data_IF_433820884419
#
_entry.id   IF_433820884419
#
_cell.length_a   1.000
_cell.length_b   1.000
_cell.length_c   1.000
_cell.angle_alpha   90.00
_cell.angle_beta   90.00
_cell.angle_gamma   90.00
#
_symmetry.space_group_name_H-M   'P 1'
#
loop_
_entity.id
_entity.type
_entity.pdbx_description
1 polymer ?
#
# COMPACT_ATOMS: atom_id res chain seq x y z
N UNK A 1 -19.79 15.45 55.34
CA UNK A 1 -18.50 16.01 53.74
C UNK A 1 -18.72 14.34 52.70
N UNK A 2 -20.06 13.73 52.47
CA UNK A 2 -19.75 12.47 51.31
C UNK A 2 -21.00 12.98 50.58
N UNK A 3 -21.96 13.64 51.02
CA UNK A 3 -23.09 14.11 49.76
C UNK A 3 -22.70 15.23 48.64
N UNK A 4 -21.37 16.40 48.60
CA UNK A 4 -21.23 17.13 48.10
C UNK A 4 -20.66 16.53 46.86
N UNK A 5 -19.79 15.74 47.12
CA UNK A 5 -19.07 14.66 45.97
C UNK A 5 -19.82 13.87 45.19
N UNK A 6 -20.97 13.44 45.68
CA UNK A 6 -21.69 12.67 44.40
C UNK A 6 -22.61 13.11 43.56
N UNK A 7 -22.41 14.97 44.02
CA UNK A 7 -23.58 15.77 43.17
C UNK A 7 -22.85 16.36 42.04
N UNK A 8 -21.22 16.63 42.33
CA UNK A 8 -20.35 17.00 41.38
C UNK A 8 -19.71 16.56 40.38
N UNK A 9 -19.83 14.66 40.90
CA UNK A 9 -19.63 13.47 40.09
C UNK A 9 -20.84 13.31 38.78
N UNK A 10 -21.74 13.79 38.94
CA UNK A 10 -23.07 13.08 38.40
C UNK A 10 -23.33 14.26 36.93
N UNK A 11 -22.89 15.66 37.45
CA UNK A 11 -22.69 16.54 36.84
C UNK A 11 -21.76 16.45 35.98
N UNK A 12 -20.59 16.39 36.19
CA UNK A 12 -19.30 15.98 35.24
C UNK A 12 -19.57 14.86 34.37
N UNK A 13 -20.00 14.10 34.98
CA UNK A 13 -20.43 12.66 33.71
C UNK A 13 -21.40 13.28 32.94
N UNK A 14 -22.75 13.75 33.30
CA UNK A 14 -23.32 13.92 32.10
C UNK A 14 -23.05 15.26 31.38
N UNK A 15 -22.36 16.47 31.50
CA UNK A 15 -21.87 17.11 30.25
C UNK A 15 -20.76 16.56 29.19
N UNK A 16 -19.97 15.62 30.08
CA UNK A 16 -19.36 14.78 29.16
C UNK A 16 -19.88 13.84 27.73
N UNK A 17 -21.03 13.43 28.24
CA UNK A 17 -21.93 12.67 27.85
C UNK A 17 -22.59 13.63 26.62
N UNK A 18 -23.17 14.73 26.94
CA UNK A 18 -23.84 15.65 26.38
C UNK A 18 -22.79 15.92 25.36
N UNK A 19 -21.75 16.33 25.53
CA UNK A 19 -20.17 16.75 24.10
C UNK A 19 -19.97 15.37 23.47
N UNK A 20 -19.95 14.51 24.29
CA UNK A 20 -19.48 13.48 23.37
C UNK A 20 -20.18 12.68 22.69
N UNK A 21 -21.39 12.74 22.43
CA UNK A 21 -22.67 12.00 22.13
C UNK A 21 -23.08 13.13 20.66
N UNK A 22 -22.96 14.09 21.10
CA UNK A 22 -23.12 14.99 19.54
C UNK A 22 -21.92 15.48 18.77
N UNK A 23 -20.68 15.31 19.39
CA UNK A 23 -19.57 15.33 18.61
C UNK A 23 -19.10 13.93 17.86
N UNK A 24 -19.71 12.86 18.15
CA UNK A 24 -19.78 11.49 17.64
C UNK A 24 -20.47 11.47 16.16
N UNK A 25 -21.36 11.75 16.83
CA UNK A 25 -23.12 11.90 15.98
C UNK A 25 -22.23 13.19 14.44
N UNK A 26 -21.54 14.00 14.88
CA UNK A 26 -21.24 14.73 14.04
C UNK A 26 -20.14 14.73 13.30
N UNK A 27 -19.12 13.90 13.94
CA UNK A 27 -18.16 12.71 13.18
C UNK A 27 -18.51 11.97 12.09
N UNK A 28 -19.35 11.72 12.61
CA UNK A 28 -20.05 10.08 11.66
C UNK A 28 -21.10 10.72 10.28
N UNK A 29 -21.42 12.17 10.91
CA UNK A 29 -22.29 12.44 9.50
C UNK A 29 -21.80 13.52 9.15
N UNK A 30 -20.35 14.19 9.21
CA UNK A 30 -19.60 14.70 8.25
C UNK A 30 -18.20 13.45 7.82
N UNK A 31 -18.63 12.42 8.41
CA UNK A 31 -17.61 11.24 7.60
C UNK A 31 -18.57 11.05 6.58
N UNK A 32 -19.96 10.70 6.92
CA UNK A 32 -20.85 10.32 5.56
C UNK A 32 -21.68 11.30 4.46
N UNK A 33 -21.13 12.51 5.21
CA UNK A 33 -21.59 13.96 3.84
C UNK A 33 -20.65 14.29 2.96
N UNK A 34 -19.20 13.83 3.41
CA UNK A 34 -17.59 13.68 2.56
C UNK A 34 -17.76 12.65 1.80
N UNK A 35 -18.14 11.07 2.47
CA UNK A 35 -18.33 9.98 2.03
C UNK A 35 -19.23 10.12 0.56
N UNK A 36 -20.23 10.73 0.67
CA UNK A 36 -21.15 11.25 -0.73
C UNK A 36 -20.49 12.10 -1.43
N UNK A 37 -20.06 13.48 -0.98
CA UNK A 37 -19.55 14.16 -1.70
C UNK A 37 -17.89 14.02 -2.44
N UNK A 38 -17.42 12.88 -1.98
CA UNK A 38 -16.16 12.73 -3.19
C UNK A 38 -16.41 11.44 -3.81
N UNK A 39 -17.61 10.82 -4.58
CA UNK A 39 -18.23 9.56 -5.30
C UNK A 39 -19.35 10.26 -6.07
N UNK A 40 -19.27 11.62 -6.16
CA UNK A 40 -20.60 12.47 -7.71
C UNK A 40 -19.24 11.86 -8.19
N UNK A 41 -19.63 10.88 -9.61
CA UNK A 41 -18.83 10.48 -10.72
C UNK A 41 -17.53 10.43 -11.13
N UNK A 42 -16.97 9.53 -11.05
CA UNK A 42 -15.83 8.81 -12.23
C UNK A 42 -16.31 7.62 -12.62
N UNK A 43 -18.01 7.93 -13.53
CA UNK A 43 -18.62 6.72 -13.92
C UNK A 43 -17.91 5.63 -14.95
N UNK A 44 -16.89 6.22 -15.87
CA UNK A 44 -15.94 6.07 -17.13
C UNK A 44 -14.67 5.08 -16.71
N UNK A 45 -14.40 4.87 -15.84
CA UNK A 45 -13.25 4.26 -15.48
C UNK A 45 -13.23 2.49 -14.54
N UNK A 46 -14.64 2.60 -13.54
CA UNK A 46 -14.47 1.90 -12.52
C UNK A 46 -15.04 0.72 -12.92
N UNK A 47 -15.51 0.22 -13.93
CA UNK A 47 -16.24 -0.47 -15.02
C UNK A 47 -15.88 -2.23 -14.88
N UNK A 48 -14.74 -2.59 -13.96
CA UNK A 48 -14.55 -3.98 -13.95
C UNK A 48 -14.06 -3.78 -12.54
N UNK A 49 -14.08 -2.95 -11.54
CA UNK A 49 -13.66 -3.03 -9.93
C UNK A 49 -14.91 -3.44 -9.20
N UNK A 50 -14.94 -4.42 -8.60
CA UNK A 50 -16.03 -5.56 -8.15
C UNK A 50 -16.15 -4.82 -6.47
N UNK A 51 -17.49 -4.25 -6.20
CA UNK A 51 -17.68 -3.94 -4.75
C UNK A 51 -17.88 -4.73 -4.07
N UNK A 52 -17.35 -5.09 -3.34
CA UNK A 52 -17.46 -6.10 -2.24
C UNK A 52 -18.36 -5.98 -0.54
N UNK A 53 -19.52 -7.12 -0.55
CA UNK A 53 -20.37 -6.62 1.11
C UNK A 53 -19.07 -7.05 2.25
N UNK A 54 -19.37 -6.14 2.87
CA UNK A 54 -18.48 -6.41 4.35
C UNK A 54 -19.30 -7.69 4.99
N UNK A 55 -19.85 -8.54 4.57
CA UNK A 55 -19.85 -9.83 4.91
C UNK A 55 -19.81 -10.90 3.95
N UNK A 56 -18.84 -10.89 2.67
CA UNK A 56 -18.75 -11.13 1.89
C UNK A 56 -16.93 -11.45 2.52
N UNK A 57 -15.99 -10.50 2.85
CA UNK A 57 -14.74 -10.29 3.48
C UNK A 57 -14.40 -11.10 4.63
N UNK A 58 -15.33 -10.76 5.25
CA UNK A 58 -15.26 -11.50 6.53
C UNK A 58 -15.02 -12.97 6.61
N UNK A 59 -16.43 -13.54 5.89
CA UNK A 59 -16.29 -15.20 5.15
C UNK A 59 -15.73 -15.48 4.92
N UNK A 60 -14.64 -14.87 3.70
CA UNK A 60 -13.38 -15.12 2.90
C UNK A 60 -12.14 -15.05 3.81
N UNK A 61 -11.90 -14.81 5.61
CA UNK A 61 -11.17 -14.74 5.91
C UNK A 61 -10.70 -15.10 7.69
N UNK A 62 -12.30 -15.83 7.87
CA UNK A 62 -12.39 -16.03 8.81
C UNK A 62 -12.77 -15.43 9.90
N UNK A 63 -12.98 -13.78 9.68
CA UNK A 63 -13.66 -13.00 10.43
C UNK A 63 -12.30 -12.24 10.46
N UNK A 64 -10.91 -12.16 9.62
CA UNK A 64 -9.83 -11.98 9.99
C UNK A 64 -9.18 -12.12 10.56
N UNK A 65 -9.05 -13.23 11.46
CA UNK A 65 -8.45 -13.85 11.66
C UNK A 65 -7.00 -13.87 11.95
N UNK A 66 -6.19 -14.32 12.56
CA UNK A 66 -4.43 -14.20 12.78
C UNK A 66 -4.07 -15.07 12.26
N UNK A 67 -4.90 -16.20 12.00
CA UNK A 67 -3.82 -17.42 11.06
C UNK A 67 -3.88 -17.02 10.12
N UNK A 68 -4.75 -15.99 8.96
CA UNK A 68 -4.95 -15.80 7.76
C UNK A 68 -3.65 -14.18 7.40
N UNK A 69 -3.30 -13.21 8.18
CA UNK A 69 -2.20 -13.14 8.28
C UNK A 69 -0.97 -12.84 7.93
N UNK A 70 -0.88 -12.31 6.23
CA UNK A 70 0.20 -12.47 5.46
C UNK A 70 1.38 -11.19 5.41
N UNK A 71 0.92 -10.21 5.74
CA UNK A 71 1.85 -9.30 6.07
C UNK A 71 1.09 -8.09 6.99
N UNK A 72 1.55 -7.47 7.87
CA UNK A 72 1.18 -6.40 8.84
C UNK A 72 2.07 -5.05 9.10
N UNK A 73 2.26 -4.25 7.83
CA UNK A 73 3.13 -2.91 8.07
C UNK A 73 2.14 -1.50 8.18
N UNK A 74 3.03 -0.74 7.87
CA UNK A 74 2.14 0.67 7.75
C UNK A 74 0.99 0.80 7.20
N UNK A 75 1.10 0.39 5.68
CA UNK A 75 0.00 0.29 5.06
C UNK A 75 -1.24 -0.46 5.63
N UNK A 76 -1.12 -1.25 6.54
CA UNK A 76 -2.65 -2.07 7.46
C UNK A 76 -1.65 -3.38 7.27
N UNK A 77 -3.22 -4.46 7.26
CA UNK A 77 -3.12 -5.68 7.91
C UNK A 77 -3.08 -6.46 6.74
N UNK A 78 -2.48 -7.46 5.93
CA UNK A 78 -3.18 -8.33 4.46
C UNK A 78 -3.45 -9.69 5.04
N UNK A 79 -4.59 -10.28 4.81
CA UNK A 79 -4.95 -11.29 4.96
C UNK A 79 -5.29 -12.19 3.96
N UNK A 80 -5.05 -13.71 3.92
CA UNK A 80 -5.17 -14.53 2.61
C UNK A 80 -6.65 -14.63 3.14
N UNK A 81 -7.59 -14.95 1.95
CA UNK A 81 -8.59 -15.25 1.78
C UNK A 81 -9.20 -16.04 0.61
N UNK A 82 -10.83 -16.87 1.01
CA UNK A 82 -11.26 -17.50 -0.57
C UNK A 82 -12.47 -17.07 -0.43
N UNK A 83 -12.66 -16.28 -1.47
CA UNK A 83 -14.44 -16.23 -2.06
C UNK A 83 -15.15 -17.19 -2.30
N UNK A 84 -15.92 -16.69 -2.22
CA UNK A 84 -17.54 -18.03 -2.64
C UNK A 84 -16.97 -18.34 -3.81
N UNK A 85 -16.21 -18.07 -4.52
CA UNK A 85 -16.44 -17.93 -6.40
C UNK A 85 -15.05 -19.45 -6.32
N UNK A 86 -14.50 -19.32 -5.18
CA UNK A 86 -13.02 -20.37 -5.11
C UNK A 86 -11.91 -19.66 -4.91
N UNK A 87 -11.95 -18.27 -5.60
CA UNK A 87 -10.48 -17.10 -5.74
C UNK A 87 -10.17 -17.38 -4.51
N UNK A 88 -8.38 -17.54 -5.01
CA UNK A 88 -7.67 -16.92 -3.71
C UNK A 88 -7.18 -15.39 -4.13
N UNK A 89 -7.23 -14.66 -2.65
CA UNK A 89 -7.23 -13.29 -2.50
C UNK A 89 -6.63 -12.67 -1.70
N UNK A 90 -5.79 -11.69 -1.50
CA UNK A 90 -5.37 -11.01 -0.35
C UNK A 90 -5.86 -10.00 -0.40
N UNK A 91 -6.29 -9.61 1.00
CA UNK A 91 -7.73 -8.78 1.27
C UNK A 91 -6.25 -7.76 2.68
N UNK A 92 -6.47 -6.18 1.87
CA UNK A 92 -5.60 -5.57 2.11
C UNK A 92 -6.41 -4.36 3.35
N UNK A 93 -6.54 -4.91 4.01
CA UNK A 93 -7.42 -3.86 5.55
C UNK A 93 -6.64 -2.78 5.97
N UNK A 94 -6.60 -1.05 5.06
CA UNK A 94 -5.67 -0.13 5.71
C UNK A 94 -6.09 -0.23 7.51
N UNK A 95 -5.24 -0.07 8.49
CA UNK A 95 -4.91 0.28 9.45
C UNK A 95 -5.90 1.86 10.34
N UNK A 96 -5.79 2.40 8.73
CA UNK A 96 -6.31 3.96 9.59
C UNK A 96 -7.05 4.52 8.31
N UNK A 97 -8.07 3.74 7.92
CA UNK A 97 -9.07 4.37 7.00
C UNK A 97 -10.10 4.99 6.39
N UNK A 98 -10.06 5.75 8.15
CA UNK A 98 -10.88 6.37 8.21
C UNK A 98 -9.99 7.58 8.77
N UNK A 99 -8.93 7.89 8.46
CA UNK A 99 -7.92 9.45 8.58
C UNK A 99 -7.57 10.24 7.33
N UNK A 100 -7.07 10.73 7.49
CA UNK A 100 -7.52 11.14 6.53
C UNK A 100 -5.97 10.98 4.90
N UNK A 101 -4.61 10.29 5.81
CA UNK A 101 -4.18 9.96 4.64
C UNK A 101 -4.29 7.84 4.70
N UNK A 102 -5.04 7.55 5.65
CA UNK A 102 -5.21 6.56 5.09
C UNK A 102 -6.50 6.49 3.69
N UNK A 103 -7.95 7.38 4.03
CA UNK A 103 -8.65 7.74 2.98
C UNK A 103 -7.94 8.16 1.02
N UNK A 104 -6.49 8.84 1.58
CA UNK A 104 -6.44 9.36 0.43
C UNK A 104 -5.50 7.65 -0.49
N UNK A 105 -4.36 7.00 0.41
CA UNK A 105 -4.50 5.64 0.51
C UNK A 105 -5.42 5.20 -0.22
N UNK A 106 -6.61 4.78 -0.19
CA UNK A 106 -7.21 4.13 -0.18
C UNK A 106 -7.92 4.57 -2.06
N UNK A 107 -8.26 5.79 -1.93
CA UNK A 107 -8.37 6.36 -2.87
C UNK A 107 -7.22 6.65 -4.63
N UNK A 108 -5.92 6.97 -3.88
CA UNK A 108 -4.83 6.71 -4.72
C UNK A 108 -5.03 5.29 -5.29
N UNK A 109 -4.71 3.88 -4.77
CA UNK A 109 -5.08 2.82 -4.92
C UNK A 109 -6.19 2.51 -5.91
N UNK A 110 -7.39 2.63 -5.62
CA UNK A 110 -8.22 2.58 -6.25
C UNK A 110 -8.09 3.43 -7.83
N UNK A 111 -8.27 4.53 -7.64
CA UNK A 111 -8.19 5.88 -9.12
C UNK A 111 -6.83 4.59 -9.84
N UNK A 112 -5.73 4.60 -9.13
CA UNK A 112 -4.63 4.49 -10.12
C UNK A 112 -4.41 3.00 -10.77
N UNK A 113 -5.21 1.85 -9.92
CA UNK A 113 -5.33 0.98 -10.35
C UNK A 113 -6.48 0.22 -11.83
N UNK A 114 -7.15 1.57 -11.64
CA UNK A 114 -8.20 1.75 -12.75
C UNK A 114 -7.78 2.54 -13.87
N UNK A 115 -6.55 2.57 -13.89
CA UNK A 115 -5.86 3.87 -15.01
C UNK A 115 -4.65 3.13 -15.69
N UNK A 116 -4.29 2.07 -14.86
CA UNK A 116 -2.66 1.18 -15.21
C UNK A 116 -3.06 -0.21 -15.19
N UNK A 117 -3.06 -1.00 -16.27
CA UNK A 117 -3.27 -2.01 -16.65
C UNK A 117 -1.73 -3.16 -17.14
N UNK A 118 -1.83 -3.80 -16.60
CA UNK A 118 0.19 -4.46 -17.08
C UNK A 118 0.56 -5.71 -16.23
N UNK A 119 1.01 -6.85 -16.83
CA UNK A 119 1.01 -8.09 -16.54
C UNK A 119 1.91 -8.18 -15.51
N UNK A 120 3.06 -7.07 -15.25
CA UNK A 120 3.77 -6.92 -13.92
C UNK A 120 3.46 -6.02 -12.88
N UNK A 121 2.17 -5.30 -13.06
CA UNK A 121 1.14 -4.63 -11.93
C UNK A 121 0.07 -4.85 -11.36
N UNK A 122 -0.02 -5.08 -9.91
CA UNK A 122 -0.96 -5.96 -9.28
C UNK A 122 -2.48 -4.83 -9.58
N UNK A 123 -2.94 -6.01 -10.16
CA UNK A 123 -4.20 -5.70 -10.31
C UNK A 123 -5.34 -6.13 -9.60
N UNK A 124 -6.27 -4.75 -8.80
CA UNK A 124 -7.30 -4.45 -8.02
C UNK A 124 -8.12 -5.58 -8.79
N UNK A 125 -8.88 -6.62 -7.71
CA UNK A 125 -10.13 -7.28 -8.36
C UNK A 125 -11.39 -6.03 -8.02
N UNK A 126 -11.09 -5.26 -6.35
CA UNK A 126 -12.33 -4.89 -6.07
C UNK A 126 -12.02 -4.17 -4.93
N UNK A 127 -12.71 -3.75 -3.98
CA UNK A 127 -12.52 -3.13 -2.69
C UNK A 127 -14.07 -3.17 -2.12
N UNK A 128 -13.85 -2.95 -0.68
CA UNK A 128 -14.92 -2.34 0.18
C UNK A 128 -15.18 -1.34 0.90
N UNK A 129 -16.01 -0.97 1.18
CA UNK A 129 -16.02 0.71 1.58
C UNK A 129 -17.30 0.54 2.59
N UNK A 130 -17.11 0.99 4.06
CA UNK A 130 -18.20 1.28 4.87
C UNK A 130 -17.38 2.49 5.60
N UNK A 131 -18.49 3.13 6.89
CA UNK A 131 -18.05 4.44 7.72
C UNK A 131 -17.05 4.18 8.37
N UNK A 132 -16.49 2.80 8.09
CA UNK A 132 -14.99 2.36 9.91
C UNK A 132 -14.47 1.48 9.00
N UNK A 133 -14.47 0.84 7.49
CA UNK A 133 -13.36 -0.04 7.18
C UNK A 133 -13.07 0.68 6.06
N UNK A 134 -12.06 0.77 5.00
CA UNK A 134 -11.36 0.10 3.80
C UNK A 134 -10.65 -0.83 3.32
N UNK A 135 -10.90 -1.44 2.57
CA UNK A 135 -10.77 -3.04 2.13
C UNK A 135 -10.15 -2.63 0.67
N UNK A 136 -9.27 -3.82 0.37
CA UNK A 136 -8.49 -3.72 -1.11
C UNK A 136 -8.42 -5.07 -1.21
N UNK A 137 -8.84 -5.56 -2.39
CA UNK A 137 -9.15 -6.96 -2.96
C UNK A 137 -7.79 -7.24 -4.21
N UNK A 138 -7.40 -8.08 -3.84
CA UNK A 138 -6.69 -8.88 -4.94
C UNK A 138 -6.51 -9.69 -4.98
N UNK A 139 -5.48 -10.48 -6.54
CA UNK A 139 -5.33 -11.89 -6.43
C UNK A 139 -4.49 -12.68 -5.40
N UNK A 140 -4.02 -13.50 -5.20
CA UNK A 140 -3.10 -14.01 -4.13
C UNK A 140 -2.02 -14.17 -4.77
N UNK A 141 -0.67 -13.94 -4.45
CA UNK A 141 0.42 -14.12 -5.36
C UNK A 141 1.20 -15.13 -4.12
N UNK A 142 1.12 -16.79 -4.64
CA UNK A 142 1.33 -17.34 -3.95
C UNK A 142 2.71 -17.49 -3.48
N UNK A 143 3.69 -17.05 -4.21
CA UNK A 143 5.19 -17.00 -3.39
C UNK A 143 5.84 -15.76 -2.79
N UNK A 144 4.48 -15.03 -2.60
CA UNK A 144 4.19 -13.97 -1.63
C UNK A 144 5.45 -12.60 -1.94
N UNK A 145 6.20 -11.96 -1.44
CA UNK A 145 6.97 -11.04 -1.42
C UNK A 145 8.74 -11.49 -2.02
N UNK A 146 9.37 -10.50 -2.82
CA UNK A 146 10.48 -10.46 -3.02
C UNK A 146 11.54 -10.65 -2.08
N UNK A 147 10.81 -9.43 -0.75
CA UNK A 147 11.46 -9.93 1.00
C UNK A 147 11.34 -11.14 1.29
N UNK A 148 10.25 -11.34 1.55
CA UNK A 148 9.79 -12.72 2.06
C UNK A 148 10.59 -13.85 1.56
N UNK A 149 11.00 -13.81 0.13
CA UNK A 149 11.47 -14.96 -0.42
C UNK A 149 13.34 -14.67 -0.15
N UNK A 150 13.54 -13.81 0.01
CA UNK A 150 15.35 -13.33 0.27
C UNK A 150 15.53 -13.15 1.78
N UNK A 151 14.46 -13.10 2.91
CA UNK A 151 14.76 -13.24 4.05
C UNK A 151 13.80 -13.59 4.97
N UNK A 152 12.67 -14.00 4.83
CA UNK A 152 11.91 -14.76 5.73
C UNK A 152 11.17 -16.11 5.42
N UNK A 153 12.04 -16.47 4.19
CA UNK A 153 12.06 -17.87 3.60
C UNK A 153 12.52 -19.08 4.91
N UNK A 154 11.46 -20.51 5.10
CA UNK A 154 11.94 -21.17 5.96
C UNK A 154 13.43 -22.10 5.29
N UNK A 155 14.02 -22.39 6.00
CA UNK A 155 14.98 -22.82 5.61
C UNK A 155 15.00 -24.35 5.14
N UNK A 156 14.15 -24.96 4.40
CA UNK A 156 13.59 -26.13 3.96
C UNK A 156 13.25 -25.29 2.52
N UNK A 157 13.23 -24.10 2.52
CA UNK A 157 13.10 -23.45 0.87
C UNK A 157 14.07 -23.41 -0.04
N UNK A 158 14.44 -23.75 -0.92
CA UNK A 158 15.70 -23.60 -1.49
C UNK A 158 15.35 -21.75 -1.46
N UNK A 159 16.93 -20.99 -2.06
CA UNK A 159 16.73 -19.86 -1.95
C UNK A 159 16.59 -19.11 -3.32
N UNK A 160 16.23 -18.02 -4.17
CA UNK A 160 16.06 -18.03 -5.44
C UNK A 160 16.91 -17.67 -5.98
N UNK A 161 17.20 -18.21 -7.24
CA UNK A 161 18.45 -18.63 -7.96
C UNK A 161 18.26 -17.81 -8.53
N UNK A 162 19.26 -17.41 -8.99
CA UNK A 162 20.02 -15.91 -9.85
C UNK A 162 19.48 -15.72 -11.38
N UNK A 163 18.77 -16.79 -12.17
CA UNK A 163 18.45 -16.70 -13.16
C UNK A 163 16.83 -16.42 -12.65
N UNK A 164 16.04 -16.42 -12.00
CA UNK A 164 14.74 -16.00 -11.47
C UNK A 164 14.76 -14.43 -10.66
N UNK A 165 15.69 -14.56 -9.91
CA UNK A 165 16.51 -13.33 -9.77
C UNK A 165 16.35 -11.98 -11.02
N UNK A 166 17.20 -12.36 -12.24
CA UNK A 166 16.98 -11.99 -13.53
C UNK A 166 15.82 -11.34 -13.97
N UNK A 167 15.05 -12.78 -13.89
CA UNK A 167 13.62 -12.11 -14.28
C UNK A 167 12.57 -11.08 -13.38
N UNK A 168 12.84 -11.55 -12.07
CA UNK A 168 12.38 -10.71 -11.36
C UNK A 168 12.68 -9.18 -11.38
N UNK A 169 14.15 -8.80 -12.02
CA UNK A 169 14.48 -7.29 -12.25
C UNK A 169 13.85 -7.00 -13.73
N UNK A 170 13.72 -7.94 -14.18
CA UNK A 170 13.34 -7.66 -15.51
C UNK A 170 11.56 -7.18 -15.49
N UNK A 171 10.86 -8.14 -14.78
CA UNK A 171 9.75 -7.75 -14.49
C UNK A 171 9.01 -6.60 -14.34
N UNK A 172 9.70 -5.95 -12.94
CA UNK A 172 9.67 -5.38 -12.41
C UNK A 172 10.01 -3.64 -12.91
N UNK A 173 11.03 -3.66 -13.78
CA UNK A 173 11.32 -3.13 -14.76
C UNK A 173 10.63 -2.98 -15.58
N UNK A 174 9.84 -3.67 -16.30
CA UNK A 174 8.86 -3.44 -17.30
C UNK A 174 7.38 -2.73 -16.52
N UNK A 175 6.98 -3.33 -15.42
CA UNK A 175 6.12 -2.56 -14.73
C UNK A 175 6.03 -0.86 -14.62
N UNK A 176 7.21 -1.22 -13.90
CA UNK A 176 7.89 0.80 -13.66
C UNK A 176 7.82 1.46 -15.00
N UNK A 177 8.41 1.21 -16.17
CA UNK A 177 8.57 1.67 -17.38
C UNK A 177 6.73 2.00 -17.93
N UNK A 178 6.17 1.00 -18.21
CA UNK A 178 4.83 0.95 -18.04
C UNK A 178 4.16 2.23 -17.53
N UNK A 179 4.53 2.53 -16.02
CA UNK A 179 3.81 3.54 -15.12
C UNK A 179 4.42 4.77 -16.02
N UNK A 180 5.46 4.81 -16.20
CA UNK A 180 6.54 6.07 -16.46
C UNK A 180 6.03 6.89 -17.80
N UNK A 181 5.58 5.38 -18.91
CA UNK A 181 6.08 6.07 -20.40
C UNK A 181 4.65 5.52 -21.36
N UNK A 182 3.77 4.77 -20.63
CA UNK A 182 3.06 4.45 -21.18
C UNK A 182 1.30 4.81 -20.40
N UNK A 183 1.36 5.58 -19.24
CA UNK A 183 0.12 5.70 -18.68
C UNK A 183 0.02 7.23 -19.03
N UNK A 184 -1.39 7.61 -19.28
CA UNK A 184 -1.26 9.40 -19.37
C UNK A 184 -2.71 9.90 -18.71
N UNK A 185 -2.36 10.90 -17.41
CA UNK A 185 -0.69 11.10 -17.09
C UNK A 185 0.38 9.91 -16.15
N UNK A 186 1.52 10.43 -16.38
CA UNK A 186 2.70 9.43 -15.77
C UNK A 186 2.14 9.16 -14.73
N UNK A 187 2.74 7.90 -14.11
CA UNK A 187 2.16 7.36 -12.79
C UNK A 187 3.66 7.21 -12.36
N UNK A 188 3.98 8.17 -10.57
CA UNK A 188 5.01 8.14 -9.92
C UNK A 188 4.57 6.85 -8.80
N UNK A 189 5.14 5.90 -8.50
CA UNK A 189 5.01 4.94 -7.21
C UNK A 189 5.28 5.15 -6.34
N UNK A 190 6.68 5.80 -6.14
CA UNK A 190 7.39 6.46 -4.53
C UNK A 190 7.79 5.77 -3.55
N UNK A 191 7.43 4.55 -3.64
CA UNK A 191 7.16 3.25 -2.59
C UNK A 191 8.15 1.98 -3.33
N UNK A 192 9.06 2.25 -4.38
CA UNK A 192 9.25 1.20 -5.05
C UNK A 192 10.50 0.02 -4.06
N UNK A 193 10.22 -1.30 -4.00
CA UNK A 193 10.87 -2.03 -3.32
C UNK A 193 10.88 -3.12 -2.89
N UNK A 194 11.46 -4.35 -2.33
CA UNK A 194 11.23 -5.85 -2.70
C UNK A 194 10.63 -6.22 -1.60
N UNK A 195 9.54 -5.20 -0.87
CA UNK A 195 8.49 -5.76 -0.51
C UNK A 195 7.04 -5.96 -0.92
N UNK A 196 7.57 -4.93 -2.09
CA UNK A 196 6.13 -4.50 -2.94
C UNK A 196 6.35 -5.08 -4.14
N UNK A 197 7.36 -5.87 -4.81
CA UNK A 197 7.39 -6.88 -5.49
C UNK A 197 6.55 -8.01 -5.46
N UNK A 198 5.57 -8.56 -5.88
CA UNK A 198 5.14 -9.77 -5.67
C UNK A 198 5.29 -10.57 -6.54
N UNK A 199 5.25 -12.27 -6.02
CA UNK A 199 5.58 -13.23 -6.92
C UNK A 199 4.32 -13.92 -7.22
N UNK A 200 4.01 -14.19 -8.52
CA UNK A 200 2.76 -14.99 -8.69
C UNK A 200 3.02 -16.87 -9.16
N UNK A 201 2.86 -17.41 -9.41
CA UNK A 201 2.74 -19.06 -9.55
C UNK A 201 4.35 -19.54 -9.90
N UNK A 202 4.85 -18.50 -11.38
CA UNK A 202 5.57 -18.87 -11.86
C UNK A 202 6.87 -18.05 -11.70
N UNK A 203 6.98 -17.12 -10.30
CA UNK A 203 7.93 -16.26 -10.09
C UNK A 203 7.89 -15.39 -10.86
N UNK A 204 7.12 -14.79 -11.62
CA UNK A 204 7.23 -13.83 -12.28
C UNK A 204 6.22 -12.57 -11.82
N UNK A 205 7.58 -11.23 -11.70
CA UNK A 205 7.18 -9.91 -10.90
C UNK A 205 5.91 -9.10 -10.95
N UNK A 206 5.49 -8.77 -10.07
CA UNK A 206 4.33 -8.10 -10.05
C UNK A 206 4.63 -6.76 -9.31
N UNK A 207 4.67 -5.55 -9.60
CA UNK A 207 4.48 -4.35 -8.89
C UNK A 207 3.15 -3.98 -8.06
N UNK A 208 3.18 -3.87 -6.85
CA UNK A 208 2.23 -3.81 -6.05
C UNK A 208 2.13 -2.62 -4.51
N UNK A 209 0.98 -2.31 -4.13
CA UNK A 209 1.09 -0.94 -3.33
C UNK A 209 1.38 0.07 -3.44
N UNK A 210 0.22 0.69 -4.83
CA UNK A 210 0.14 1.86 -5.53
C UNK A 210 -0.09 3.24 -4.42
N UNK A 211 -0.46 3.21 -3.11
CA UNK A 211 -0.65 3.89 -1.82
C UNK A 211 -0.22 5.37 -1.87
N UNK A 212 0.97 5.37 -2.39
CA UNK A 212 1.92 6.53 -1.88
C UNK A 212 1.77 7.67 -3.83
N UNK A 213 1.46 6.82 -5.12
CA UNK A 213 1.42 6.96 -6.04
C UNK A 213 0.87 8.23 -6.93
N UNK A 214 1.52 8.80 -7.56
CA UNK A 214 1.06 10.12 -8.20
C UNK A 214 1.12 10.24 -9.45
N UNK A 215 -0.11 11.05 -9.86
CA UNK A 215 -0.03 11.16 -11.54
C UNK A 215 0.73 12.74 -11.75
N UNK A 216 1.50 12.63 -12.48
CA UNK A 216 2.67 13.73 -13.21
C UNK A 216 2.04 13.88 -14.85
N UNK A 217 1.50 15.16 -15.58
CA UNK A 217 1.57 15.37 -16.67
C UNK A 217 2.85 15.38 -17.26
N UNK A 218 2.87 14.76 -18.19
CA UNK A 218 4.03 14.59 -19.74
C UNK A 218 4.80 16.07 -19.60
N UNK A 219 4.30 17.07 -19.30
CA UNK A 219 4.55 18.20 -19.64
C UNK A 219 5.72 19.05 -18.27
N UNK A 220 5.16 18.11 -17.34
CA UNK A 220 6.08 18.48 -16.23
C UNK A 220 7.24 17.40 -16.03
N UNK A 221 8.31 18.26 -15.37
CA UNK A 221 9.59 17.33 -15.01
C UNK A 221 9.53 16.69 -13.35
N UNK A 222 8.40 16.81 -12.88
CA UNK A 222 8.34 16.25 -11.34
C UNK A 222 7.04 17.06 -11.06
N UNK A 223 6.51 16.33 -9.73
CA UNK A 223 5.22 16.93 -9.04
C UNK A 223 5.68 16.95 -7.64
N UNK A 224 5.76 18.44 -6.97
CA UNK A 224 5.77 18.57 -6.01
C UNK A 224 4.83 17.98 -4.74
N UNK A 225 4.93 17.23 -3.80
CA UNK A 225 4.28 16.30 -2.81
C UNK A 225 4.93 16.26 -1.63
N UNK A 226 4.36 15.83 -0.66
CA UNK A 226 4.85 15.25 0.51
C UNK A 226 5.98 14.08 0.33
N UNK A 227 7.21 14.67 0.68
CA UNK A 227 8.08 13.02 1.30
C UNK A 227 7.48 11.93 1.78
N UNK A 228 7.51 11.06 1.22
CA UNK A 228 6.95 9.81 1.29
C UNK A 228 7.80 8.70 0.88
N UNK A 229 7.86 7.49 1.36
CA UNK A 229 8.40 6.31 1.24
C UNK A 229 9.15 5.65 2.09
N UNK A 230 9.91 4.41 1.72
CA UNK A 230 10.62 3.73 2.82
C UNK A 230 11.75 4.55 2.76
N UNK A 231 12.45 4.34 3.83
CA UNK A 231 14.04 5.08 4.65
C UNK A 231 14.52 4.39 4.04
N UNK A 232 15.66 4.47 3.08
CA UNK A 232 16.81 3.69 2.61
C UNK A 232 16.19 3.78 0.60
N UNK A 233 14.83 3.90 0.12
CA UNK A 233 14.66 3.41 -1.08
C UNK A 233 14.24 5.16 -1.66
N UNK A 234 13.98 6.24 -0.63
CA UNK A 234 13.99 7.33 -1.00
C UNK A 234 15.46 8.09 -1.73
N UNK A 235 15.11 8.71 -2.91
CA UNK A 235 15.80 9.33 -3.97
C UNK A 235 16.43 10.77 -2.67
N UNK A 236 17.68 11.24 -2.74
CA UNK A 236 18.41 12.40 -1.61
C UNK A 236 17.33 13.65 -2.29
N UNK A 237 17.56 13.78 -3.80
CA UNK A 237 16.68 15.23 -4.24
C UNK A 237 15.54 14.71 -4.11
N UNK A 238 14.52 13.93 -3.68
CA UNK A 238 13.50 14.50 -3.31
C UNK A 238 13.20 14.18 -1.68
N UNK A 239 14.53 13.84 -1.12
CA UNK A 239 14.51 14.11 0.38
C UNK A 239 14.75 15.83 0.76
N UNK A 240 15.24 15.81 -0.57
CA UNK A 240 16.08 17.54 -0.11
C UNK A 240 14.99 18.35 -0.82
N UNK A 241 14.14 18.40 -1.84
CA UNK A 241 13.36 19.12 -2.47
C UNK A 241 11.67 18.72 -2.18
N UNK A 242 11.49 17.63 -1.70
CA UNK A 242 9.56 17.52 -1.98
C UNK A 242 9.29 17.13 -3.64
N UNK A 243 10.39 17.09 -4.50
CA UNK A 243 9.66 16.89 -5.84
C UNK A 243 10.14 15.58 -6.34
N UNK A 244 9.11 14.84 -6.34
CA UNK A 244 9.17 13.43 -6.95
C UNK A 244 9.18 13.55 -8.71
N UNK A 245 9.79 12.26 -8.75
CA UNK A 245 9.31 12.13 -10.76
C UNK A 245 9.86 10.77 -10.94
N UNK A 246 9.97 10.37 -12.45
CA UNK A 246 10.19 8.94 -12.39
C UNK A 246 11.35 8.88 -12.10
N UNK A 247 12.50 9.68 -12.02
CA UNK A 247 14.02 9.36 -11.90
C UNK A 247 13.93 9.03 -10.29
N UNK A 248 12.98 9.47 -9.39
CA UNK A 248 12.79 9.33 -7.77
C UNK A 248 12.39 7.11 -7.57
N UNK A 249 11.74 7.13 -8.62
CA UNK A 249 11.45 5.53 -9.35
C UNK A 249 12.54 4.59 -9.48
N UNK A 250 13.14 5.25 -10.21
CA UNK A 250 14.59 4.91 -10.84
C UNK A 250 15.34 4.72 -9.61
N UNK A 251 15.12 5.35 -8.66
CA UNK A 251 16.62 4.94 -7.62
C UNK A 251 15.87 4.12 -6.65
N UNK A 252 14.65 4.19 -6.60
CA UNK A 252 13.81 2.96 -5.70
C UNK A 252 14.42 1.85 -6.33
N UNK A 253 13.88 1.68 -7.63
CA UNK A 253 14.31 0.89 -8.37
C UNK A 253 15.89 -0.17 -7.91
N UNK A 254 16.85 0.90 -8.21
CA UNK A 254 18.57 0.73 -7.98
C UNK A 254 18.80 0.10 -6.93
N UNK A 255 18.11 0.80 -5.83
CA UNK A 255 18.06 0.19 -4.40
C UNK A 255 17.53 -1.75 -4.13
N UNK A 256 16.38 -1.76 -4.69
CA UNK A 256 15.77 -2.89 -5.12
C UNK A 256 16.22 -3.89 -5.52
N UNK A 257 17.02 -3.45 -6.50
CA UNK A 257 18.16 -4.31 -7.18
C UNK A 257 19.59 -4.72 -6.27
N UNK A 258 19.63 -3.68 -5.62
CA UNK A 258 21.18 -3.97 -4.48
C UNK A 258 20.14 -5.02 -3.36
N UNK A 259 18.97 -4.73 -2.91
CA UNK A 259 18.19 -6.10 -2.26
C UNK A 259 18.21 -7.30 -2.91
N UNK A 260 18.02 -7.21 -4.07
CA UNK A 260 17.75 -8.72 -4.90
C UNK A 260 18.98 -8.99 -4.96
N UNK A 261 20.07 -8.37 -5.02
CA UNK A 261 21.64 -9.29 -5.02
C UNK A 261 21.71 -9.99 -3.87
N UNK A 262 22.32 -8.55 -2.92
CA UNK A 262 22.50 -8.93 -1.90
C UNK A 262 21.47 -9.76 -1.07
N UNK A 263 20.61 -9.90 -1.02
CA UNK A 263 19.72 -10.36 0.12
C UNK A 263 19.16 -9.29 1.25
N UNK A 264 20.62 -8.28 1.40
CA UNK A 264 20.22 -7.68 2.67
C UNK A 264 19.24 -6.51 2.30
N UNK A 265 18.74 -5.75 3.72
CA UNK A 265 18.14 -4.75 3.69
C UNK A 265 18.61 -3.29 3.43
N UNK A 266 17.80 -2.15 2.42
CA UNK A 266 18.64 -1.53 1.93
C UNK A 266 19.62 -0.38 3.47
N UNK A 267 18.61 -0.12 4.20
CA UNK A 267 19.41 0.18 5.16
C UNK A 267 20.26 -0.23 6.12
N UNK A 268 20.74 -1.85 5.99
CA UNK A 268 21.65 -2.09 6.33
C UNK A 268 23.01 -2.03 5.59
N UNK A 269 22.70 -1.86 3.83
CA UNK A 269 23.54 -1.77 2.96
C UNK A 269 23.92 -0.01 3.02
N UNK A 270 22.77 0.85 3.72
CA UNK A 270 23.13 2.10 4.00
C UNK A 270 24.56 2.75 4.73
N UNK A 271 24.06 1.33 6.06
CA UNK A 271 25.40 0.93 7.50
C UNK A 271 26.72 0.29 6.91
N UNK A 272 26.49 -0.72 5.60
CA UNK A 272 27.59 -0.94 5.23
C UNK A 272 28.52 -0.10 4.29
N UNK A 273 27.64 0.52 3.67
CA UNK A 273 28.33 1.87 2.85
C UNK A 273 29.09 3.17 3.97
N UNK A 274 28.66 3.25 4.57
CA UNK A 274 29.37 4.21 5.57
C UNK A 274 30.33 3.73 6.53
N UNK A 275 30.65 2.60 6.87
CA UNK A 275 31.26 1.88 7.77
C UNK A 275 33.10 1.62 6.43
N UNK A 276 32.62 1.37 5.01
CA UNK A 276 32.91 0.79 4.13
C UNK A 276 33.25 2.16 3.60
N UNK A 277 34.13 2.34 3.00
CA UNK A 277 34.67 3.57 2.22
C UNK A 277 34.09 3.21 0.36
N UNK A 278 32.61 3.77 0.22
CA UNK A 278 32.67 3.53 -1.30
C UNK A 278 32.08 2.67 -1.90
N UNK A 279 30.86 2.29 -1.86
CA UNK A 279 30.16 1.86 -3.03
C UNK A 279 29.45 2.33 -4.07
N UNK A 280 29.83 3.59 -4.26
CA UNK A 280 29.33 4.62 -5.21
C UNK A 280 30.08 5.61 -5.93
N UNK A 281 31.44 5.17 -5.44
CA UNK A 281 32.38 5.53 -6.70
C UNK A 281 32.66 5.19 -8.26
N UNK A 282 32.00 4.88 -9.16
CA UNK A 282 32.42 4.59 -10.57
C UNK A 282 31.91 5.78 -10.93
#
# INVERSE_FOLDING_TARGET
NSVIGAIFGGVFAGALLLFSVPAIIFARRHCRKRQDLLFEDPEYHLVQLKRFSLHELPAATDYFSNKHVVDSGGSGRVYKGHLVDGSLVAIKRLKQGCTHGGMLQFQTEVEMVSMAVHRNLLRLRGFSMTATERLLVYPFMVNGSVRSCLRERPESQAPLDWGVRKRIALGAARGIAYLHDHCNPKIIHRDLKAADILLDEEFEAVVGDFGLAKLMDYKNTHVTTAVRGTMGHIAPEYLSSGRASEKTDVFGYGIMLLELITGQKAVDLARLANDDVMLLDW
#
